data_IF_032620341620
#
_entry.id   IF_032620341620
#
_cell.length_a   1.000
_cell.length_b   1.000
_cell.length_c   1.000
_cell.angle_alpha   90.00
_cell.angle_beta   90.00
_cell.angle_gamma   90.00
#
_symmetry.space_group_name_H-M   'P 1'
#
loop_
_entity.id
_entity.type
_entity.pdbx_description
1 polymer ?
#
# COMPACT_ATOMS: atom_id res chain seq x y z
N UNK A 1 -6.21 -15.37 11.79
CA UNK A 1 -7.35 -16.21 11.05
C UNK A 1 -7.54 -16.20 9.90
N UNK A 2 -7.66 -16.70 9.04
CA UNK A 2 -8.38 -16.94 7.54
C UNK A 2 -9.57 -16.97 7.28
N UNK A 3 -10.72 -16.19 7.24
CA UNK A 3 -12.66 -16.45 7.55
C UNK A 3 -12.58 -17.44 9.03
N UNK A 4 -12.44 -16.88 9.97
CA UNK A 4 -12.29 -17.33 11.55
C UNK A 4 -11.58 -18.86 11.52
N UNK A 5 -11.05 -19.31 10.54
CA UNK A 5 -10.32 -20.55 11.31
C UNK A 5 -8.47 -20.00 11.24
N UNK A 6 -8.39 -20.78 12.50
CA UNK A 6 -6.93 -20.54 12.97
C UNK A 6 -5.75 -21.50 11.70
N UNK A 7 -5.03 -20.95 11.26
CA UNK A 7 -4.16 -21.77 10.75
C UNK A 7 -2.46 -21.55 11.00
N UNK A 8 -1.64 -22.67 11.42
CA UNK A 8 -0.39 -22.43 11.51
C UNK A 8 -0.01 -21.99 10.69
N UNK A 9 1.29 -21.03 10.67
CA UNK A 9 1.90 -20.16 9.64
C UNK A 9 3.67 -20.69 9.28
N UNK A 10 3.59 -21.36 10.87
CA UNK A 10 5.45 -22.08 11.05
C UNK A 10 5.65 -22.37 9.73
N UNK A 11 5.13 -22.80 8.98
CA UNK A 11 5.83 -23.53 7.31
C UNK A 11 5.85 -22.52 6.65
N UNK A 12 5.41 -21.12 6.50
CA UNK A 12 5.71 -20.32 5.90
C UNK A 12 7.10 -19.50 6.39
N UNK A 13 7.03 -19.09 7.74
CA UNK A 13 7.91 -17.99 8.60
C UNK A 13 9.54 -18.22 7.29
N UNK A 14 9.81 -16.92 6.85
CA UNK A 14 11.06 -17.13 5.79
C UNK A 14 12.46 -16.65 6.81
N UNK A 15 12.19 -16.33 7.62
CA UNK A 15 13.50 -16.14 8.65
C UNK A 15 13.07 -15.88 10.43
N UNK A 16 14.12 -16.08 11.08
CA UNK A 16 13.47 -15.73 12.48
C UNK A 16 13.74 -14.43 12.90
N UNK A 17 12.90 -14.48 13.69
CA UNK A 17 12.88 -12.54 14.19
C UNK A 17 12.72 -12.62 15.69
N UNK A 18 13.14 -11.17 16.76
CA UNK A 18 13.38 -11.02 18.22
C UNK A 18 12.45 -11.94 18.69
N UNK A 19 12.30 -12.44 20.03
CA UNK A 19 11.67 -12.83 20.71
C UNK A 19 10.32 -12.15 20.70
N UNK A 20 10.36 -10.89 20.72
CA UNK A 20 9.58 -9.92 21.49
C UNK A 20 8.79 -9.49 19.84
N UNK A 21 9.06 -9.54 19.28
CA UNK A 21 8.07 -9.92 17.98
C UNK A 21 7.13 -10.87 17.37
N UNK A 22 6.54 -10.87 16.18
CA UNK A 22 5.33 -11.81 15.67
C UNK A 22 5.19 -11.87 14.62
N UNK A 23 5.08 -12.77 13.89
CA UNK A 23 4.42 -12.91 12.24
C UNK A 23 2.98 -13.17 12.39
N UNK A 24 2.43 -11.93 11.55
CA UNK A 24 0.97 -11.59 11.41
C UNK A 24 0.76 -11.68 10.12
N UNK A 25 -0.29 -12.35 9.42
CA UNK A 25 -0.66 -11.50 7.78
C UNK A 25 -1.18 -10.42 7.79
N UNK A 26 -0.42 -9.47 7.02
CA UNK A 26 -1.36 -8.19 6.74
C UNK A 26 -3.16 -7.95 6.88
N UNK A 27 -3.67 -8.90 6.25
CA UNK A 27 -5.39 -8.42 7.11
C UNK A 27 -5.33 -8.99 8.10
N UNK A 28 -4.99 -9.04 8.97
CA UNK A 28 -4.92 -9.32 10.34
C UNK A 28 -5.04 -7.66 10.85
N UNK A 29 -3.83 -6.74 10.17
CA UNK A 29 -3.45 -5.42 10.60
C UNK A 29 -4.09 -3.87 9.82
N UNK A 30 -4.36 -4.45 8.84
CA UNK A 30 -4.42 -3.54 7.67
C UNK A 30 -6.32 -3.38 7.04
N UNK A 31 -6.59 -2.47 7.26
CA UNK A 31 -7.86 -2.66 5.89
C UNK A 31 -7.49 -2.36 4.35
N UNK A 32 -7.92 -3.05 3.42
CA UNK A 32 -7.57 -2.44 2.03
C UNK A 32 -8.64 -2.17 1.50
N UNK A 33 -8.90 -1.08 0.36
CA UNK A 33 -9.37 -0.71 -0.20
C UNK A 33 -9.29 -1.26 -2.29
N UNK A 34 -9.79 -1.79 -2.48
CA UNK A 34 -9.49 -1.72 -4.09
C UNK A 34 -10.57 -0.74 -4.96
N UNK A 35 -9.99 -0.30 -5.70
CA UNK A 35 -10.21 0.98 -6.83
C UNK A 35 -11.37 0.47 -8.03
N UNK A 36 -12.20 1.27 -8.15
CA UNK A 36 -12.79 1.05 -9.48
C UNK A 36 -12.55 1.87 -10.34
N UNK A 37 -12.80 1.83 -11.97
CA UNK A 37 -12.70 2.83 -12.58
C UNK A 37 -14.51 3.45 -12.74
N UNK A 38 -13.71 4.89 -13.63
CA UNK A 38 -14.69 5.54 -13.86
C UNK A 38 -15.25 5.63 -15.43
N UNK A 39 -16.01 5.64 -16.04
CA UNK A 39 -16.22 5.98 -17.10
C UNK A 39 -16.41 7.46 -18.09
N UNK A 40 -15.61 7.97 -18.82
CA UNK A 40 -15.08 9.21 -19.32
C UNK A 40 -16.02 10.08 -19.05
N UNK A 41 -17.03 10.03 -18.89
CA UNK A 41 -18.06 11.35 -19.02
C UNK A 41 -18.45 11.28 -16.99
N UNK A 42 -17.86 10.71 -16.26
CA UNK A 42 -17.98 10.44 -14.97
C UNK A 42 -16.80 11.09 -14.01
N UNK A 43 -16.19 12.27 -14.85
CA UNK A 43 -14.70 12.70 -14.05
C UNK A 43 -14.56 13.75 -15.81
N UNK A 44 -13.60 14.74 -14.49
CA UNK A 44 -13.22 15.93 -15.16
C UNK A 44 -11.99 16.27 -15.24
N UNK A 45 -11.66 17.41 -15.61
CA UNK A 45 -10.05 17.90 -15.58
C UNK A 45 -9.96 19.33 -14.62
N UNK A 46 -11.17 19.66 -14.97
CA UNK A 46 -11.86 21.40 -14.51
C UNK A 46 -11.96 21.59 -13.01
N UNK A 47 -11.31 20.58 -12.11
CA UNK A 47 -11.53 20.59 -10.50
C UNK A 47 -13.04 20.41 -10.17
N UNK A 48 -13.59 20.27 -10.58
CA UNK A 48 -15.27 20.12 -10.22
C UNK A 48 -15.73 18.45 -9.19
N UNK A 49 -15.97 18.33 -7.72
CA UNK A 49 -15.60 17.19 -7.31
C UNK A 49 -14.14 16.84 -6.46
N UNK A 50 -14.09 15.15 -6.02
CA UNK A 50 -12.92 15.04 -4.93
C UNK A 50 -12.27 14.14 -6.57
N UNK A 51 -11.00 14.71 -6.19
CA UNK A 51 -9.88 13.89 -7.17
C UNK A 51 -9.94 12.75 -7.37
N UNK A 52 -9.59 12.14 -8.40
CA UNK A 52 -9.38 10.91 -8.88
C UNK A 52 -8.58 10.64 -9.55
N UNK A 53 -8.09 9.53 -8.74
CA UNK A 53 -6.47 8.53 -8.97
C UNK A 53 -6.56 7.79 -9.92
N UNK A 54 -6.50 7.47 -10.81
CA UNK A 54 -6.63 6.84 -12.43
C UNK A 54 -5.38 5.60 -12.20
N UNK A 55 -4.12 5.98 -11.33
CA UNK A 55 -2.83 4.76 -11.74
C UNK A 55 -1.72 4.86 -11.67
N UNK A 56 -0.67 4.97 -11.86
CA UNK A 56 0.57 4.84 -11.59
C UNK A 56 0.94 6.35 -12.14
N UNK A 57 0.96 7.18 -13.54
CA UNK A 57 0.89 8.12 -13.67
C UNK A 57 0.27 9.43 -12.55
N UNK A 58 -0.14 9.11 -11.68
CA UNK A 58 -0.53 10.17 -10.53
C UNK A 58 0.47 9.45 -9.46
N UNK A 59 1.28 8.85 -9.22
CA UNK A 59 2.75 8.68 -8.25
C UNK A 59 3.53 8.95 -8.84
N UNK A 60 3.99 10.26 -8.60
CA UNK A 60 5.51 10.64 -8.77
C UNK A 60 6.49 11.09 -7.73
N UNK A 61 7.46 10.69 -7.70
CA UNK A 61 8.43 10.86 -6.32
C UNK A 61 7.69 10.41 -5.17
N UNK A 62 7.28 9.63 -4.85
CA UNK A 62 5.90 9.38 -3.61
C UNK A 62 5.15 10.60 -3.05
N UNK A 63 4.88 11.13 -4.29
CA UNK A 63 3.68 12.32 -4.13
C UNK A 63 2.58 12.22 -4.79
N UNK A 64 1.52 11.95 -4.79
CA UNK A 64 0.16 12.46 -5.53
C UNK A 64 0.13 13.28 -6.30
N UNK A 65 0.21 13.33 -7.63
CA UNK A 65 -0.03 14.76 -8.67
C UNK A 65 -1.60 14.44 -9.02
N UNK A 66 -2.56 14.97 -8.52
CA UNK A 66 -4.03 15.62 -8.96
C UNK A 66 -4.14 16.00 -10.29
N UNK A 67 -5.11 15.50 -11.48
CA UNK A 67 -5.21 15.78 -12.30
C UNK A 67 -6.49 15.55 -12.98
N UNK A 68 -7.43 15.07 -12.30
CA UNK A 68 -8.36 14.80 -12.67
C UNK A 68 -9.45 14.66 -11.29
N UNK A 69 -11.06 15.18 -11.55
CA UNK A 69 -12.29 14.77 -10.41
C UNK A 69 -12.73 14.41 -10.91
N UNK A 70 -14.13 14.01 -9.92
CA UNK A 70 -15.12 13.61 -10.04
C UNK A 70 -16.10 13.48 -8.83
N UNK A 71 -17.68 13.60 -9.09
CA UNK A 71 -19.00 13.98 -8.34
C UNK A 71 -19.55 12.14 -8.17
N UNK A 72 -18.75 11.30 -9.19
CA UNK A 72 -19.33 10.09 -8.63
C UNK A 72 -18.50 9.29 -7.80
N UNK A 73 -18.91 9.19 -6.64
CA UNK A 73 -18.13 8.06 -5.47
C UNK A 73 -18.39 6.76 -5.42
N UNK A 74 -17.43 6.13 -5.46
CA UNK A 74 -17.79 4.73 -5.58
C UNK A 74 -16.91 4.44 -4.33
N UNK A 75 -15.30 4.26 -4.88
CA UNK A 75 -14.21 3.39 -4.34
C UNK A 75 -13.14 4.70 -3.55
N UNK A 76 -12.97 5.04 -2.65
CA UNK A 76 -12.58 5.91 -1.57
C UNK A 76 -11.37 5.58 -1.38
N UNK A 77 -10.16 6.75 -0.95
CA UNK A 77 -9.36 6.47 0.17
C UNK A 77 -9.46 8.39 0.55
N UNK A 78 -9.06 7.91 1.59
CA UNK A 78 -9.09 8.88 2.70
C UNK A 78 -7.38 9.26 3.06
N UNK A 79 -7.38 10.71 3.39
CA UNK A 79 -6.05 11.20 4.08
C UNK A 79 -5.52 10.85 5.21
N UNK A 80 -3.94 10.36 4.69
CA UNK A 80 -3.31 9.52 5.39
C UNK A 80 -2.93 7.95 4.72
N UNK A 81 -4.04 7.33 3.76
CA UNK A 81 -3.98 5.75 3.77
C UNK A 81 -3.05 6.15 2.57
N UNK A 82 -2.18 4.83 2.94
CA UNK A 82 -1.15 4.40 1.51
C UNK A 82 -2.00 3.88 0.53
N UNK A 83 -1.39 4.40 -1.13
CA UNK A 83 -1.96 4.10 -2.01
C UNK A 83 -0.83 3.08 -2.52
N UNK A 84 -1.24 2.48 -3.78
CA UNK A 84 -0.31 1.33 -4.30
C UNK A 84 -0.80 1.14 -5.34
N UNK A 85 0.08 1.12 -6.82
CA UNK A 85 -0.24 0.70 -7.87
C UNK A 85 -0.05 -0.65 -7.74
N UNK A 86 -0.94 -1.27 -8.74
CA UNK A 86 -1.57 -2.94 -8.05
C UNK A 86 -1.62 -3.28 -9.78
N UNK A 87 -1.70 -2.58 -11.00
CA UNK A 87 -1.39 -2.78 -12.45
C UNK A 87 -0.48 -1.99 -12.89
N UNK A 88 -0.34 -2.26 -14.29
CA UNK A 88 0.50 -1.10 -14.94
C UNK A 88 2.29 -1.41 -14.25
N UNK A 89 2.52 -0.01 -13.88
CA UNK A 89 3.61 -0.13 -13.55
C UNK A 89 3.13 -0.62 -11.72
N UNK A 90 3.46 -1.33 -11.66
CA UNK A 90 2.92 -1.82 -10.19
C UNK A 90 4.12 -1.79 -9.17
N UNK A 91 3.71 -1.43 -8.00
CA UNK A 91 4.33 -1.10 -6.44
C UNK A 91 5.01 0.41 -6.31
N UNK A 92 4.17 1.42 -7.19
CA UNK A 92 4.47 2.83 -6.84
C UNK A 92 3.71 2.87 -5.84
N UNK A 93 4.27 3.62 -4.95
CA UNK A 93 3.74 3.88 -3.63
C UNK A 93 3.82 5.10 -3.17
N UNK A 94 2.38 6.23 -2.36
CA UNK A 94 2.66 7.84 -1.95
C UNK A 94 1.45 7.68 -0.94
N UNK A 95 1.42 8.49 0.05
CA UNK A 95 0.65 8.75 0.80
C UNK A 95 -0.50 9.76 0.28
N UNK A 96 -1.96 9.88 0.89
CA UNK A 96 -3.19 10.57 0.30
C UNK A 96 -2.98 11.89 1.06
N UNK A 97 -2.76 12.79 0.48
CA UNK A 97 -2.56 14.20 1.71
C UNK A 97 -3.86 14.73 1.62
N UNK A 98 -5.26 14.38 0.40
CA UNK A 98 -6.29 15.18 0.41
C UNK A 98 -7.09 14.23 1.16
N UNK A 99 -8.65 14.94 2.01
CA UNK A 99 -9.49 14.44 2.74
C UNK A 99 -10.06 13.04 2.02
N UNK A 100 -10.14 13.00 0.74
CA UNK A 100 -11.06 11.90 0.05
C UNK A 100 -10.38 12.19 -1.14
N UNK A 101 -10.40 10.83 -1.85
CA UNK A 101 -10.24 10.67 -3.12
C UNK A 101 -10.88 9.12 -3.82
N UNK A 102 -11.48 9.28 -5.14
CA UNK A 102 -11.72 8.16 -5.67
C UNK A 102 -10.94 7.49 -6.41
N UNK A 103 -10.31 6.33 -6.08
CA UNK A 103 -9.38 5.67 -6.66
C UNK A 103 -9.75 4.70 -7.94
N UNK A 104 -9.10 4.51 -8.73
CA UNK A 104 -9.81 3.51 -10.28
C UNK A 104 -8.61 1.91 -9.83
N UNK A 105 -9.35 0.91 -10.39
CA UNK A 105 -8.75 -0.18 -10.14
C UNK A 105 -7.29 -0.81 -10.12
N UNK A 106 -6.47 0.48 -11.25
CA UNK A 106 -5.17 0.19 -11.02
C UNK A 106 -4.64 0.34 -9.29
N UNK A 107 -5.40 1.17 -8.37
CA UNK A 107 -4.62 1.64 -7.14
C UNK A 107 -5.71 0.75 -6.21
N UNK A 108 -5.07 -0.02 -5.40
CA UNK A 108 -5.72 0.14 -3.87
C UNK A 108 -4.65 1.12 -2.66
N UNK A 109 -5.95 1.16 -1.54
CA UNK A 109 -5.73 1.92 -0.54
C UNK A 109 -5.89 1.20 0.97
N UNK A 110 -4.84 1.64 1.39
CA UNK A 110 -4.53 0.83 2.79
C UNK A 110 -4.64 1.53 3.92
N UNK A 111 -5.20 1.18 5.29
CA UNK A 111 -5.43 1.90 6.21
C UNK A 111 -4.85 0.97 6.84
N UNK A 112 -4.58 1.72 8.55
CA UNK A 112 -4.04 0.69 9.31
C UNK A 112 -4.53 0.83 10.44
N UNK A 113 -5.60 1.33 10.37
CA UNK A 113 -6.52 1.79 11.92
C UNK A 113 -5.97 2.10 12.79
N UNK A 114 -4.71 2.88 13.23
CA UNK A 114 -4.34 3.36 14.11
C UNK A 114 -3.32 2.12 14.97
N UNK A 115 -3.27 0.89 14.62
CA UNK A 115 -2.66 0.06 15.18
C UNK A 115 -1.32 -0.53 15.23
N UNK A 116 -0.73 -0.17 13.66
CA UNK A 116 0.48 -0.06 13.25
C UNK A 116 0.84 0.83 12.43
N UNK A 117 2.21 1.28 12.49
CA UNK A 117 2.75 2.70 11.80
C UNK A 117 2.70 2.53 10.24
N UNK A 118 1.65 3.51 9.64
CA UNK A 118 1.62 3.39 8.05
C UNK A 118 2.77 3.15 7.38
N UNK A 119 4.24 3.79 7.73
CA UNK A 119 5.36 4.40 7.02
C UNK A 119 5.89 2.79 7.22
N UNK A 120 5.81 2.07 8.36
CA UNK A 120 6.34 0.75 8.36
C UNK A 120 5.53 -0.32 7.41
N UNK A 121 4.24 -0.12 7.69
CA UNK A 121 3.87 -0.92 6.26
C UNK A 121 3.80 -0.66 4.75
N UNK A 122 4.85 0.77 4.42
CA UNK A 122 4.86 1.12 3.34
C UNK A 122 6.21 0.16 2.60
N UNK A 123 7.57 0.04 4.01
CA UNK A 123 8.45 -0.28 4.43
C UNK A 123 8.30 -1.96 4.02
N UNK A 124 7.92 -2.24 4.45
CA UNK A 124 7.54 -4.31 4.14
C UNK A 124 7.03 -4.21 2.80
N UNK A 125 6.01 -3.61 2.91
CA UNK A 125 5.35 -3.69 1.47
C UNK A 125 6.50 -3.02 0.22
N UNK A 126 7.13 -2.31 0.41
CA UNK A 126 8.42 -1.99 -0.85
C UNK A 126 9.64 -3.22 -0.53
N UNK A 127 9.46 -4.07 0.33
CA UNK A 127 10.55 -5.05 0.39
C UNK A 127 9.46 -6.32 -0.49
N UNK A 128 8.20 -6.55 0.07
CA UNK A 128 6.86 -7.27 -0.65
C UNK A 128 7.18 -7.24 -2.48
N UNK A 129 7.20 -6.06 -2.43
CA UNK A 129 7.00 -6.10 -3.89
C UNK A 129 8.50 -6.17 -4.53
N UNK A 130 9.01 -5.92 -4.50
CA UNK A 130 11.13 -6.00 -4.86
C UNK A 130 11.22 -7.66 -4.87
N UNK A 131 10.71 -8.08 -3.89
CA UNK A 131 10.91 -9.64 -3.79
C UNK A 131 9.88 -10.78 -4.70
N UNK A 132 8.51 -10.09 -4.80
CA UNK A 132 7.80 -10.70 -6.23
C UNK A 132 8.39 -9.91 -7.64
N UNK A 133 8.81 -9.02 -7.53
CA UNK A 133 9.51 -8.76 -8.49
C UNK A 133 10.75 -9.44 -8.90
N UNK A 134 11.86 -10.01 -8.25
CA UNK A 134 12.30 -10.63 -8.39
C UNK A 134 12.38 -12.39 -8.71
N UNK A 135 11.03 -12.58 -8.24
CA UNK A 135 10.60 -13.81 -8.57
C UNK A 135 10.31 -14.52 -9.57
N UNK A 136 9.58 -13.46 -10.35
CA UNK A 136 8.97 -13.62 -11.44
C UNK A 136 9.65 -13.26 -12.57
N UNK A 137 9.71 -14.54 -13.26
CA UNK A 137 10.01 -14.97 -14.57
C UNK A 137 10.07 -13.70 -16.07
N UNK A 138 8.69 -12.97 -15.73
CA UNK A 138 8.71 -12.37 -16.88
C UNK A 138 8.03 -10.76 -15.97
N UNK A 139 7.44 -10.03 -16.69
CA UNK A 139 6.47 -9.00 -16.46
C UNK A 139 5.41 -8.91 -15.31
N UNK A 140 5.74 -8.72 -14.12
CA UNK A 140 4.35 -9.31 -12.99
C UNK A 140 3.52 -8.60 -13.76
N UNK A 141 2.24 -9.38 -14.03
CA UNK A 141 0.99 -8.71 -14.83
C UNK A 141 0.00 -8.38 -13.63
N UNK A 142 0.61 -8.44 -12.29
CA UNK A 142 -0.18 -7.52 -11.12
C UNK A 142 -0.11 -7.76 -9.80
N UNK A 143 -0.30 -6.87 -8.70
CA UNK A 143 -0.58 -7.67 -7.30
C UNK A 143 -1.63 -7.59 -7.16
N UNK A 144 -2.58 -8.91 -6.97
CA UNK A 144 -3.86 -8.65 -6.32
C UNK A 144 -3.65 -8.20 -4.69
N UNK A 145 -5.38 -8.37 -4.78
CA UNK A 145 -5.66 -8.43 -3.06
C UNK A 145 -5.10 -9.28 -2.18
N UNK A 146 -5.37 -10.26 -2.62
CA UNK A 146 -5.11 -11.62 -1.86
C UNK A 146 -3.32 -11.81 -2.17
N UNK A 147 -2.65 -11.43 -2.62
CA UNK A 147 -1.30 -11.26 -2.64
C UNK A 147 -1.05 -10.07 -1.36
N UNK A 148 -1.19 -9.30 -1.79
CA UNK A 148 -1.02 -8.39 -0.32
C UNK A 148 -1.86 -9.27 1.10
N UNK A 149 -2.80 -9.01 1.15
CA UNK A 149 -3.93 -9.77 2.63
C UNK A 149 -2.99 -10.56 3.41
N UNK A 150 -2.61 -12.35 2.31
CA UNK A 150 -1.89 -13.29 3.02
C UNK A 150 -0.93 -12.94 2.71
N UNK A 151 0.06 -12.00 2.50
CA UNK A 151 1.69 -12.15 2.67
C UNK A 151 1.58 -11.88 4.46
N UNK A 152 2.99 -12.30 4.86
CA UNK A 152 3.06 -12.61 6.28
C UNK A 152 4.17 -11.14 6.26
N UNK A 153 3.66 -10.28 7.49
CA UNK A 153 4.86 -9.21 8.03
C UNK A 153 5.23 -9.62 8.77
N UNK A 154 6.65 -9.40 9.66
CA UNK A 154 7.50 -8.91 10.68
C UNK A 154 6.63 -8.14 11.52
N UNK A 155 6.04 -8.02 12.59
CA UNK A 155 5.38 -7.13 13.32
C UNK A 155 5.97 -6.63 14.90
N UNK A 156 6.74 -5.78 15.05
CA UNK A 156 7.47 -5.47 16.12
C UNK A 156 6.69 -4.55 17.14
N UNK A 157 6.98 -4.52 18.31
CA UNK A 157 6.12 -3.38 19.33
C UNK A 157 6.24 -2.13 18.74
N UNK A 158 5.25 -1.25 19.28
CA UNK A 158 5.08 0.26 18.37
C UNK A 158 5.88 0.93 18.24
N UNK A 159 6.65 1.05 19.77
CA UNK A 159 8.02 1.39 20.03
C UNK A 159 9.08 1.54 19.03
N UNK A 160 9.30 0.13 18.77
CA UNK A 160 10.48 -0.64 17.88
C UNK A 160 9.92 0.12 16.30
N UNK A 161 8.73 -0.31 15.68
CA UNK A 161 7.83 0.13 14.49
C UNK A 161 8.35 1.89 14.43
N UNK A 162 8.52 2.74 15.44
CA UNK A 162 8.55 4.07 15.07
C UNK A 162 10.28 4.30 15.14
N UNK A 163 11.19 3.09 15.80
CA UNK A 163 13.10 3.11 15.78
C UNK A 163 13.11 3.32 14.47
N UNK A 164 12.27 1.95 13.60
CA UNK A 164 12.54 1.49 12.49
C UNK A 164 12.33 2.45 11.47
N UNK A 165 11.21 3.41 11.26
CA UNK A 165 10.96 3.91 10.82
C UNK A 165 11.93 5.46 10.68
N UNK A 166 12.11 6.00 11.76
CA UNK A 166 12.97 6.69 12.18
C UNK A 166 14.82 6.59 11.61
N UNK A 167 14.72 5.38 11.88
CA UNK A 167 15.95 5.36 11.13
C UNK A 167 16.30 5.28 9.37
N UNK A 168 14.92 4.41 8.80
CA UNK A 168 14.62 4.73 7.61
C UNK A 168 14.80 6.10 7.00
N UNK A 169 13.97 7.30 7.63
CA UNK A 169 14.25 8.24 7.15
C UNK A 169 15.84 9.00 6.97
N UNK A 170 16.21 8.43 8.36
CA UNK A 170 17.96 9.31 8.73
C UNK A 170 18.64 8.40 7.60
N UNK A 171 18.30 7.43 6.45
CA UNK A 171 19.32 6.99 5.74
C UNK A 171 18.95 6.82 3.99
N UNK A 172 17.70 7.45 4.06
CA UNK A 172 16.96 7.66 2.48
C UNK A 172 17.72 8.50 1.77
N UNK A 173 18.15 9.90 2.60
CA UNK A 173 18.95 10.90 1.90
C UNK A 173 20.15 10.40 1.35
N UNK A 174 20.59 9.74 2.05
CA UNK A 174 22.24 9.12 1.51
C UNK A 174 22.38 8.22 0.12
N UNK A 175 21.05 7.55 0.46
CA UNK A 175 20.54 6.28 -1.13
C UNK A 175 20.38 6.93 -2.11
N UNK A 176 19.28 7.85 -1.68
CA UNK A 176 19.12 8.70 -3.23
C UNK A 176 20.66 9.71 -3.60
N UNK A 177 21.28 9.62 -3.06
CA UNK A 177 22.41 10.17 -3.89
C UNK A 177 23.89 9.35 -4.59
N UNK A 178 23.25 8.35 -3.84
CA UNK A 178 24.22 7.01 -5.15
C UNK A 178 23.28 6.60 -6.33
#
# INVERSE_FOLDING_TARGET
>A
KLNGIERCIDDEIPFDIPENWCWCRFSNVIELQSGQDLTSEKFNDQGDGIPYITGASNIVNENVKINRWTKFEKSFAYKNDLLITCKGTVGSMAFLRVEKAHIARQIMAINSNGSINTLYIKIVLETLVASLKASAKSMIPGISRDDILNSLLPLPPLKEQHRIVATYKSILPALEQL
#
